data_IF_704047156227
#
_entry.id   IF_704047156227
#
_cell.length_a   1.000
_cell.length_b   1.000
_cell.length_c   1.000
_cell.angle_alpha   90.00
_cell.angle_beta   90.00
_cell.angle_gamma   90.00
#
_symmetry.space_group_name_H-M   'P 1'
#
loop_
_entity.id
_entity.type
_entity.pdbx_description
1 polymer ?
#
# COMPACT_ATOMS: atom_id res chain seq x y z
N UNK A 1 9.87 -22.13 -24.67
CA UNK A 1 11.30 -22.13 -24.77
C UNK A 1 12.33 -21.33 -24.39
N UNK A 2 11.95 -20.16 -23.82
CA UNK A 2 12.45 -19.08 -23.32
C UNK A 2 12.94 -19.58 -21.42
N UNK A 3 11.87 -19.91 -21.11
CA UNK A 3 11.89 -20.14 -19.42
C UNK A 3 12.84 -21.54 -18.76
N UNK A 4 13.26 -22.33 -19.79
CA UNK A 4 14.18 -23.25 -19.72
C UNK A 4 15.57 -23.12 -19.98
N UNK A 5 15.78 -22.21 -21.06
CA UNK A 5 17.16 -21.89 -21.11
C UNK A 5 17.60 -20.52 -20.08
N UNK A 6 16.86 -20.29 -19.56
CA UNK A 6 17.04 -19.13 -17.97
C UNK A 6 17.35 -19.37 -17.12
N UNK A 7 16.79 -20.77 -17.00
CA UNK A 7 16.88 -21.79 -15.59
C UNK A 7 18.38 -22.37 -15.45
N UNK A 8 18.50 -23.24 -17.05
CA UNK A 8 19.89 -24.03 -17.20
C UNK A 8 21.61 -22.75 -17.01
N UNK A 9 20.98 -20.80 -17.13
CA UNK A 9 21.41 -20.52 -16.97
C UNK A 9 22.00 -20.17 -15.87
N UNK A 10 20.96 -20.08 -15.07
CA UNK A 10 21.11 -20.05 -13.67
C UNK A 10 21.61 -20.64 -12.99
N UNK A 11 21.46 -22.00 -13.42
CA UNK A 11 22.00 -23.29 -12.42
C UNK A 11 23.83 -23.06 -12.96
N UNK A 12 24.55 -22.37 -13.74
CA UNK A 12 25.74 -21.87 -13.69
C UNK A 12 26.07 -21.29 -12.95
N UNK A 13 25.32 -20.44 -11.93
CA UNK A 13 26.42 -19.72 -10.80
C UNK A 13 26.17 -20.21 -9.63
N UNK A 14 27.14 -20.03 -8.99
CA UNK A 14 26.75 -20.37 -7.36
C UNK A 14 25.71 -20.16 -6.88
N UNK A 15 25.68 -20.92 -5.87
CA UNK A 15 24.32 -20.43 -4.64
C UNK A 15 24.09 -18.89 -4.85
N UNK A 16 25.07 -18.32 -3.81
CA UNK A 16 24.74 -17.32 -3.54
C UNK A 16 24.15 -15.99 -4.62
N UNK A 17 24.95 -16.49 -5.77
CA UNK A 17 24.48 -15.39 -7.12
C UNK A 17 23.34 -16.06 -7.54
N UNK A 18 22.90 -17.22 -7.52
CA UNK A 18 21.24 -17.75 -7.62
C UNK A 18 20.34 -17.10 -6.62
N UNK A 19 20.86 -17.17 -5.25
CA UNK A 19 19.81 -16.17 -4.32
C UNK A 19 19.52 -14.76 -5.04
N UNK A 20 20.62 -14.41 -5.44
CA UNK A 20 20.50 -12.57 -5.81
C UNK A 20 20.01 -12.57 -6.81
N UNK A 21 19.95 -13.34 -7.63
CA UNK A 21 19.24 -13.26 -8.88
C UNK A 21 17.46 -13.55 -8.67
N UNK A 22 17.30 -14.27 -7.95
CA UNK A 22 16.05 -14.22 -7.73
C UNK A 22 15.12 -13.66 -7.07
N UNK A 23 16.38 -13.00 -6.05
CA UNK A 23 15.76 -11.90 -5.07
C UNK A 23 15.41 -10.35 -5.87
N UNK A 24 16.50 -9.95 -6.72
CA UNK A 24 16.62 -9.16 -7.81
C UNK A 24 14.86 -9.41 -8.61
N UNK A 25 15.02 -10.67 -8.62
CA UNK A 25 13.48 -11.13 -9.81
C UNK A 25 12.38 -10.70 -9.05
N UNK A 26 12.01 -10.79 -8.02
CA UNK A 26 11.20 -10.90 -6.77
C UNK A 26 10.72 -9.15 -6.87
N UNK A 27 12.00 -8.31 -6.70
CA UNK A 27 11.68 -6.76 -6.25
C UNK A 27 11.29 -6.33 -7.97
N UNK A 28 11.42 -6.89 -8.88
CA UNK A 28 10.67 -6.22 -10.12
C UNK A 28 9.22 -6.81 -10.25
N UNK A 29 9.37 -8.25 -9.88
CA UNK A 29 7.64 -8.20 -9.93
C UNK A 29 7.18 -7.76 -8.63
N UNK A 30 7.21 -7.50 -7.33
CA UNK A 30 7.13 -6.64 -6.80
C UNK A 30 6.47 -5.07 -6.98
N UNK A 31 7.64 -4.63 -7.64
CA UNK A 31 7.49 -2.78 -8.38
C UNK A 31 6.03 -3.16 -9.38
N UNK A 32 6.15 -3.98 -10.23
CA UNK A 32 5.12 -3.82 -11.05
C UNK A 32 4.03 -4.05 -10.56
N UNK A 33 3.71 -4.92 -9.65
CA UNK A 33 2.42 -5.29 -9.00
C UNK A 33 1.73 -4.02 -7.86
N UNK A 34 3.02 -3.02 -7.90
CA UNK A 34 2.82 -2.16 -6.74
C UNK A 34 2.55 -0.78 -8.40
N UNK A 35 3.51 -0.67 -9.13
CA UNK A 35 2.66 0.13 -10.19
C UNK A 35 1.51 0.00 -11.12
N UNK A 36 0.90 -1.00 -10.96
CA UNK A 36 -0.49 -1.54 -11.51
C UNK A 36 -1.50 -1.34 -10.37
N UNK A 37 -0.98 -1.37 -9.03
CA UNK A 37 -2.02 -0.70 -7.91
C UNK A 37 -1.92 0.88 -7.71
N UNK A 38 -0.69 1.46 -8.72
CA UNK A 38 -0.95 3.02 -8.42
C UNK A 38 -1.72 3.81 -9.44
N UNK A 39 -2.99 4.79 -8.86
CA UNK A 39 -3.53 4.95 -9.72
C UNK A 39 -2.98 5.94 -10.69
N UNK A 40 -2.41 5.41 -11.64
CA UNK A 40 -1.84 5.84 -13.27
C UNK A 40 -1.91 7.51 -13.22
N UNK A 41 -3.53 8.00 -12.91
CA UNK A 41 -3.90 9.55 -13.12
C UNK A 41 -3.96 9.96 -11.71
N UNK A 42 -3.49 10.89 -11.03
CA UNK A 42 -3.57 11.66 -9.94
C UNK A 42 -5.11 12.37 -10.26
N UNK A 43 -5.47 12.08 -11.03
CA UNK A 43 -7.06 12.98 -11.00
C UNK A 43 -7.58 11.63 -9.79
N UNK A 44 -7.51 10.58 -10.92
CA UNK A 44 -8.48 9.30 -9.90
C UNK A 44 -8.06 8.91 -8.76
N UNK A 45 -7.01 9.01 -8.30
CA UNK A 45 -6.29 8.89 -7.01
C UNK A 45 -7.14 9.94 -6.13
N UNK A 46 -7.49 11.31 -6.49
CA UNK A 46 -7.93 12.20 -5.89
C UNK A 46 -9.59 12.10 -5.68
N UNK A 47 -10.05 11.35 -6.55
CA UNK A 47 -11.07 11.16 -6.31
C UNK A 47 -11.51 10.03 -5.52
N UNK A 48 -10.80 8.62 -5.44
CA UNK A 48 -10.81 7.79 -4.71
C UNK A 48 -10.41 8.18 -3.41
N UNK A 49 -9.08 9.36 -2.93
CA UNK A 49 -9.38 9.99 -1.73
C UNK A 49 -10.33 10.48 -1.11
N UNK A 50 -11.14 11.45 -2.02
CA UNK A 50 -12.21 11.81 -1.76
C UNK A 50 -13.59 11.45 -1.11
N UNK A 51 -13.75 10.06 -2.11
CA UNK A 51 -14.77 9.23 -1.34
C UNK A 51 -14.61 9.10 -0.21
N UNK A 52 -13.15 8.46 0.01
CA UNK A 52 -12.57 7.41 1.28
C UNK A 52 -13.22 8.65 2.29
N UNK A 53 -12.69 9.62 2.23
CA UNK A 53 -12.75 10.98 3.25
C UNK A 53 -14.24 11.07 3.53
N UNK A 54 -15.08 11.23 2.64
CA UNK A 54 -16.73 11.18 2.32
C UNK A 54 -17.22 9.72 3.36
N UNK A 55 -16.80 8.84 2.84
CA UNK A 55 -17.38 7.73 3.58
C UNK A 55 -16.95 7.51 5.42
N UNK A 56 -15.77 8.09 5.72
CA UNK A 56 -15.25 8.38 7.02
C UNK A 56 -15.85 9.38 8.00
N UNK A 57 -16.72 10.24 7.21
CA UNK A 57 -16.89 11.61 7.90
C UNK A 57 -17.79 11.45 9.26
N UNK A 58 -18.50 10.31 9.07
CA UNK A 58 -19.42 9.78 10.57
C UNK A 58 -18.65 9.60 11.64
N UNK A 59 -17.54 8.96 11.42
CA UNK A 59 -16.36 8.16 12.06
C UNK A 59 -15.73 9.43 13.16
N UNK A 60 -15.57 10.62 12.04
CA UNK A 60 -14.84 12.06 13.07
C UNK A 60 -15.97 12.99 13.05
N UNK A 61 -17.27 12.32 13.04
CA UNK A 61 -18.31 13.37 13.61
C UNK A 61 -18.16 13.62 15.18
N UNK A 62 -18.73 14.54 16.12
CA UNK A 62 -18.38 14.37 17.59
C UNK A 62 -19.42 13.47 17.83
N UNK A 63 -18.49 12.02 19.09
CA UNK A 63 -19.04 11.03 19.82
C UNK A 63 -19.49 9.58 18.70
N UNK A 64 -18.37 9.97 17.43
CA UNK A 64 -18.11 8.91 16.54
C UNK A 64 -17.12 8.21 16.84
N UNK A 65 -17.00 7.02 16.25
CA UNK A 65 -16.16 6.17 16.62
C UNK A 65 -14.65 6.07 16.80
N UNK A 66 -14.17 7.34 16.31
CA UNK A 66 -12.87 8.51 16.13
C UNK A 66 -12.96 9.51 16.86
N UNK A 67 -13.50 9.89 17.49
CA UNK A 67 -13.95 11.06 18.34
C UNK A 67 -14.58 11.07 19.67
N UNK A 68 -14.41 9.62 20.16
CA UNK A 68 -15.90 9.05 21.14
C UNK A 68 -14.76 9.46 22.21
N UNK A 69 -13.61 9.66 22.26
CA UNK A 69 -12.38 9.91 23.61
C UNK A 69 -12.56 11.50 23.77
N UNK A 70 -12.31 12.20 22.85
CA UNK A 70 -12.33 13.52 22.48
C UNK A 70 -13.90 14.25 22.99
N UNK A 71 -14.83 13.79 22.53
CA UNK A 71 -16.06 14.35 23.52
C UNK A 71 -16.34 14.51 24.54
N UNK A 72 -15.32 13.82 25.86
CA UNK A 72 -15.68 13.73 27.34
C UNK A 72 -14.37 15.06 27.82
N UNK A 73 -13.78 15.46 27.05
CA UNK A 73 -12.71 16.30 27.64
C UNK A 73 -14.01 18.13 27.68
N UNK A 74 -14.74 17.74 26.73
CA UNK A 74 -15.51 18.99 26.53
C UNK A 74 -16.83 19.01 27.93
N UNK A 75 -15.81 19.32 29.12
CA UNK A 75 -16.89 20.03 30.25
C UNK A 75 -16.55 21.31 30.05
N UNK A 76 -17.84 21.59 30.32
CA UNK A 76 -17.89 23.45 30.32
C UNK A 76 -16.88 23.78 31.81
N UNK A 77 -15.71 24.25 31.53
CA UNK A 77 -15.23 25.66 32.59
C UNK A 77 -16.26 26.63 32.96
N UNK A 78 -17.28 26.60 34.09
CA UNK A 78 -18.26 27.08 34.54
C UNK A 78 -17.01 27.79 35.63
N UNK A 79 -16.88 29.12 35.31
CA UNK A 79 -16.25 30.00 36.40
C UNK A 79 -17.23 30.58 37.56
#
# INVERSE_FOLDING_TARGET
MKQIEVLEEIKRFTIPERLTFIEAALHLIREDIQQVKQPKDRKERKRQLAAAAEALLPDYAAGGELTIFTTLDSEDFRA
#
